data_IF_730266914758
#
_entry.id   IF_730266914758
#
_cell.length_a   1.000
_cell.length_b   1.000
_cell.length_c   1.000
_cell.angle_alpha   90.00
_cell.angle_beta   90.00
_cell.angle_gamma   90.00
#
_symmetry.space_group_name_H-M   'P 1'
#
loop_
_entity.id
_entity.type
_entity.pdbx_description
1 polymer ?
#
# COMPACT_ATOMS: atom_id res chain seq x y z
N UNK A 1 4.72 7.16 17.17
CA UNK A 1 4.10 6.00 16.32
C UNK A 1 4.57 5.11 16.68
N UNK A 2 4.54 4.13 17.29
CA UNK A 2 5.10 2.85 17.71
C UNK A 2 4.16 1.19 16.88
N UNK A 3 4.55 0.90 15.91
CA UNK A 3 4.45 -0.12 15.14
C UNK A 3 5.53 -0.55 13.77
N UNK A 4 5.30 -1.48 13.75
CA UNK A 4 5.96 -2.22 12.47
C UNK A 4 5.05 -2.37 11.48
N UNK A 5 5.96 -1.58 10.20
CA UNK A 5 5.21 -0.93 8.91
C UNK A 5 5.34 -1.66 8.26
N UNK A 6 4.76 -3.24 7.67
CA UNK A 6 4.91 -4.15 6.53
C UNK A 6 4.39 -3.38 5.33
N UNK A 7 4.74 -2.55 5.08
CA UNK A 7 4.40 -1.54 3.58
C UNK A 7 4.33 -2.60 2.72
N UNK A 8 5.53 -4.18 2.09
CA UNK A 8 4.84 -4.95 0.74
C UNK A 8 3.83 -5.41 0.93
N UNK A 9 4.09 -5.79 2.45
CA UNK A 9 2.56 -6.88 2.79
C UNK A 9 1.38 -5.61 2.24
N UNK A 10 1.12 -4.88 3.19
CA UNK A 10 -0.15 -3.86 2.80
C UNK A 10 -0.56 -3.55 1.20
N UNK A 11 0.54 -3.51 0.30
CA UNK A 11 0.94 -3.53 -0.93
C UNK A 11 -0.18 -4.88 -2.10
N UNK A 12 0.08 -5.84 -1.22
CA UNK A 12 -0.19 -7.48 -1.69
C UNK A 12 -1.72 -7.10 -0.95
N UNK A 13 -2.30 -6.75 0.09
CA UNK A 13 -3.18 -7.07 0.60
C UNK A 13 -4.53 -5.99 -0.27
N UNK A 14 -4.03 -4.32 -0.50
CA UNK A 14 -4.29 -3.65 -1.43
C UNK A 14 -4.94 -4.22 -2.86
N UNK A 15 -4.15 -5.32 -3.48
CA UNK A 15 -4.48 -5.87 -5.02
C UNK A 15 -5.40 -6.73 -4.54
N UNK A 16 -5.46 -7.42 -3.37
CA UNK A 16 -6.23 -8.94 -3.65
C UNK A 16 -7.28 -8.40 -2.74
N UNK A 17 -7.70 -7.35 -1.62
CA UNK A 17 -8.67 -6.97 -1.01
C UNK A 17 -8.93 -5.33 -1.21
N UNK A 18 -8.74 -4.85 -2.08
CA UNK A 18 -8.76 -2.84 -1.91
C UNK A 18 -10.06 -2.66 -1.32
N UNK A 19 -11.10 -3.12 -1.06
CA UNK A 19 -12.54 -2.67 -0.28
C UNK A 19 -11.87 -2.40 1.12
N UNK A 20 -10.85 -2.86 1.74
CA UNK A 20 -10.43 -2.89 2.75
C UNK A 20 -9.75 -1.58 3.00
N UNK A 21 -9.65 -0.57 2.06
CA UNK A 21 -9.13 0.66 1.84
C UNK A 21 -9.69 1.39 1.35
N UNK A 22 -9.68 2.79 2.28
CA UNK A 22 -9.90 4.09 1.58
C UNK A 22 -9.50 4.69 0.31
N UNK A 23 -9.93 4.67 -0.79
CA UNK A 23 -9.64 5.64 -1.74
C UNK A 23 -9.48 7.19 -1.66
N UNK A 24 -8.26 7.38 -1.94
CA UNK A 24 -7.80 9.16 -2.39
C UNK A 24 -7.42 8.94 -3.61
N UNK A 25 -8.12 10.05 -4.29
CA UNK A 25 -8.01 10.05 -5.75
C UNK A 25 -7.18 11.51 -5.63
N UNK A 26 -6.11 11.78 -6.22
CA UNK A 26 -5.13 13.00 -6.54
C UNK A 26 -4.20 13.01 -7.86
N UNK A 27 -3.64 14.05 -8.22
CA UNK A 27 -3.45 14.39 -9.22
C UNK A 27 -2.00 14.42 -8.77
N UNK A 28 -0.56 13.60 -9.31
CA UNK A 28 0.52 14.16 -8.60
C UNK A 28 1.67 14.85 -9.80
N UNK A 29 2.18 15.71 -9.25
CA UNK A 29 3.13 16.65 -9.54
C UNK A 29 4.47 15.62 -10.43
N UNK A 30 4.79 15.51 -11.23
CA UNK A 30 5.72 14.27 -11.87
C UNK A 30 6.49 15.00 -12.60
N UNK A 31 7.54 16.06 -12.50
CA UNK A 31 7.66 17.29 -13.09
C UNK A 31 9.58 16.18 -12.76
N UNK A 32 10.16 15.71 -13.71
CA UNK A 32 11.42 15.27 -13.91
C UNK A 32 12.49 15.60 -12.70
N UNK A 33 12.60 17.35 -12.15
CA UNK A 33 13.04 17.58 -11.72
C UNK A 33 12.97 17.25 -10.32
N UNK A 34 11.40 16.79 -9.63
CA UNK A 34 11.21 16.37 -8.42
C UNK A 34 11.41 15.28 -8.19
N UNK A 35 11.30 14.43 -9.70
CA UNK A 35 11.67 13.09 -9.43
C UNK A 35 13.05 12.28 -9.13
N UNK A 36 14.17 13.40 -9.58
CA UNK A 36 15.60 13.17 -8.91
C UNK A 36 15.74 13.12 -7.68
N UNK A 37 14.84 13.42 -6.79
CA UNK A 37 14.76 13.64 -5.17
C UNK A 37 13.99 12.46 -4.86
N UNK A 38 13.67 11.49 -5.44
CA UNK A 38 12.47 10.37 -5.19
C UNK A 38 11.06 11.19 -4.51
N UNK A 39 10.42 12.81 -4.34
CA UNK A 39 9.55 13.41 -3.85
C UNK A 39 8.31 12.99 -5.33
N UNK A 40 7.71 12.71 -4.23
CA UNK A 40 6.18 12.29 -5.02
C UNK A 40 5.23 13.71 -4.07
N UNK A 41 4.55 14.79 -4.92
CA UNK A 41 3.30 15.86 -4.36
C UNK A 41 2.41 15.82 -5.17
N UNK A 42 1.06 16.01 -4.00
CA UNK A 42 0.19 16.09 -4.75
C UNK A 42 0.28 17.70 -5.75
N UNK A 43 -0.16 17.62 -6.80
CA UNK A 43 -0.11 18.71 -7.79
C UNK A 43 -1.61 19.88 -7.04
N UNK A 44 -1.20 20.73 -6.29
CA UNK A 44 -1.81 21.47 -6.09
C UNK A 44 -3.01 22.80 -6.81
N UNK A 45 -2.03 22.69 -8.04
CA UNK A 45 -2.44 23.75 -9.30
C UNK A 45 -3.19 22.85 -10.47
N UNK A 46 -3.37 21.95 -10.32
CA UNK A 46 -4.59 20.83 -11.21
C UNK A 46 -3.91 21.11 -12.36
N UNK A 47 -2.40 20.89 -13.26
CA UNK A 47 -2.34 20.98 -14.81
C UNK A 47 -2.92 19.94 -15.15
N UNK A 48 -3.71 20.42 -16.46
CA UNK A 48 -4.43 19.31 -17.31
C UNK A 48 -4.13 17.60 -17.48
N UNK A 49 -2.44 17.90 -17.78
CA UNK A 49 -1.63 16.81 -18.26
C UNK A 49 -1.11 15.76 -17.12
N UNK A 50 -1.35 15.96 -15.65
CA UNK A 50 -0.47 15.28 -14.51
C UNK A 50 -1.68 14.25 -14.22
N UNK A 51 -0.71 12.82 -14.54
CA UNK A 51 -1.30 11.48 -14.48
C UNK A 51 -2.01 11.86 -12.75
N UNK A 52 -3.43 11.19 -12.62
CA UNK A 52 -4.45 10.31 -11.55
C UNK A 52 -4.21 9.69 -10.71
N UNK A 53 -3.67 9.49 -9.75
CA UNK A 53 -3.33 7.72 -8.83
C UNK A 53 -4.29 7.96 -7.89
N UNK A 54 -4.60 6.85 -7.72
CA UNK A 54 -5.00 6.58 -6.40
C UNK A 54 -4.16 6.21 -5.14
N UNK A 55 -4.21 6.34 -4.49
CA UNK A 55 -3.25 6.18 -2.93
C UNK A 55 -3.93 6.01 -1.48
N UNK A 56 -4.21 4.65 -1.23
CA UNK A 56 -5.06 4.64 -0.44
C UNK A 56 -4.55 5.70 0.97
N UNK A 57 -5.25 5.94 1.82
CA UNK A 57 -4.99 6.97 3.15
C UNK A 57 -5.24 6.15 3.74
N UNK A 58 -6.27 5.31 4.23
CA UNK A 58 -6.50 4.41 5.14
C UNK A 58 -6.81 3.44 5.24
N UNK A 59 -6.98 2.37 6.21
CA UNK A 59 -7.34 0.94 6.28
C UNK A 59 -8.42 1.41 6.97
N UNK A 60 -9.69 0.29 6.14
CA UNK A 60 -11.14 0.84 6.82
C UNK A 60 -11.58 -0.06 8.04
N UNK A 61 -10.62 -1.41 7.81
CA UNK A 61 -10.80 -2.02 8.96
C UNK A 61 -9.77 -2.52 8.97
N UNK A 62 -9.01 -2.76 10.37
CA UNK A 62 -8.03 -2.95 10.75
C UNK A 62 -7.89 -4.39 11.54
N UNK A 63 -8.82 -4.93 11.91
CA UNK A 63 -9.04 -6.38 12.25
C UNK A 63 -9.21 -7.07 11.22
N UNK A 64 -10.24 -7.05 10.32
CA UNK A 64 -10.17 -7.70 9.19
C UNK A 64 -8.71 -7.96 8.05
N UNK A 65 -8.15 -6.14 7.96
CA UNK A 65 -6.89 -6.57 7.53
C UNK A 65 -5.57 -7.37 8.35
N UNK A 66 -5.81 -7.26 9.43
CA UNK A 66 -4.91 -8.29 10.33
C UNK A 66 -5.52 -9.56 10.01
N UNK A 67 -6.67 -9.93 9.81
CA UNK A 67 -7.20 -11.54 10.03
C UNK A 67 -6.53 -12.03 8.48
N UNK A 68 -6.92 -11.20 7.72
CA UNK A 68 -6.92 -11.34 6.22
C UNK A 68 -5.32 -11.68 6.16
N UNK A 69 -4.02 -11.02 6.48
CA UNK A 69 -2.63 -11.70 6.39
C UNK A 69 -2.04 -12.86 7.17
N UNK A 70 -2.47 -13.18 8.73
CA UNK A 70 -2.59 -14.16 9.35
C UNK A 70 -2.81 -15.25 9.19
N UNK A 71 -4.65 -15.66 7.97
CA UNK A 71 -4.97 -16.68 7.65
C UNK A 71 -4.27 -17.05 6.43
N UNK A 72 -4.04 -16.00 5.45
CA UNK A 72 -2.95 -16.15 4.14
C UNK A 72 -1.26 -16.96 4.33
N UNK A 73 -0.98 -16.49 5.42
CA UNK A 73 0.01 -17.53 6.49
C UNK A 73 0.23 -18.61 6.88
N UNK A 74 -0.96 -18.54 7.63
CA UNK A 74 -1.35 -19.64 7.92
C UNK A 74 -1.64 -21.39 7.03
N UNK A 75 -2.22 -20.67 5.61
CA UNK A 75 -2.05 -21.47 5.14
C UNK A 75 -0.28 -22.08 4.15
N UNK A 76 0.29 -21.62 4.68
CA UNK A 76 1.75 -22.23 4.05
C UNK A 76 2.29 -22.95 4.93
N UNK A 77 2.32 -24.49 4.65
CA UNK A 77 3.34 -25.53 5.85
C UNK A 77 4.96 -25.01 5.22
N UNK A 78 4.98 -24.55 6.59
CA UNK A 78 6.66 -24.79 6.84
C UNK A 78 7.05 -26.26 6.77
N UNK A 79 7.64 -26.51 5.70
CA UNK A 79 8.41 -27.73 5.05
C UNK A 79 9.18 -27.78 6.21
N UNK A 80 9.61 -29.33 7.11
CA UNK A 80 10.25 -29.63 7.56
C UNK A 80 11.79 -28.92 7.29
N UNK A 81 11.99 -28.19 8.73
CA UNK A 81 13.09 -27.50 8.81
C UNK A 81 13.61 -28.17 9.95
N UNK A 82 13.25 -29.34 10.55
CA UNK A 82 14.07 -29.96 11.42
C UNK A 82 14.34 -31.76 11.33
N UNK A 83 15.93 -31.97 10.77
CA UNK A 83 16.22 -33.00 11.13
C UNK A 83 17.26 -32.56 10.67
N UNK A 84 18.82 -32.39 11.01
CA UNK A 84 20.00 -33.10 10.44
C UNK A 84 21.11 -32.66 11.40
#
# INVERSE_FOLDING_TARGET
>A
MHGFHSWDTTAAVYLTHPELFEDYHCIIDGAEEDLKSGSLKPDQNKRIESPKVNIPIRIRDVFQYNTTILEAWSTVSLGHFAQN
#
